data_IF_902053874054
#
_entry.id   IF_902053874054
#
_cell.length_a   1.000
_cell.length_b   1.000
_cell.length_c   1.000
_cell.angle_alpha   90.00
_cell.angle_beta   90.00
_cell.angle_gamma   90.00
#
_symmetry.space_group_name_H-M   'P 1'
#
loop_
_entity.id
_entity.type
_entity.pdbx_description
1 polymer ?
#
# COMPACT_ATOMS: atom_id res chain seq x y z
N UNK A 1 56.60 -37.65 51.04
CA UNK A 1 56.53 -37.77 51.65
C UNK A 1 55.05 -36.67 52.23
N UNK A 2 54.29 -36.68 52.90
CA UNK A 2 53.21 -38.03 52.67
C UNK A 2 51.72 -37.35 52.49
N UNK A 3 50.98 -38.35 52.11
CA UNK A 3 49.61 -38.51 52.87
C UNK A 3 48.15 -37.41 52.36
N UNK A 4 47.54 -37.95 51.00
CA UNK A 4 46.40 -39.02 51.91
C UNK A 4 45.52 -38.59 52.32
N UNK A 5 44.23 -37.72 51.62
CA UNK A 5 43.06 -37.96 52.51
C UNK A 5 41.90 -37.51 51.18
N UNK A 6 41.21 -38.76 51.45
CA UNK A 6 40.20 -39.68 50.44
C UNK A 6 39.06 -38.85 51.16
N UNK A 7 37.90 -38.11 50.71
CA UNK A 7 36.55 -38.53 51.18
C UNK A 7 35.85 -38.24 50.01
N UNK A 8 34.73 -38.92 50.11
CA UNK A 8 33.85 -39.66 48.91
C UNK A 8 32.37 -38.38 48.63
N UNK A 9 31.70 -38.74 47.21
CA UNK A 9 30.74 -37.97 46.63
C UNK A 9 29.50 -38.09 47.39
N UNK A 10 28.98 -36.84 47.68
CA UNK A 10 27.65 -36.61 47.77
C UNK A 10 26.43 -36.57 46.31
N UNK A 11 26.40 -37.40 45.85
CA UNK A 11 25.62 -37.22 44.88
C UNK A 11 23.99 -36.63 45.09
N UNK A 12 23.81 -35.46 44.29
CA UNK A 12 22.76 -34.87 44.43
C UNK A 12 22.26 -34.72 42.78
N UNK A 13 20.90 -35.96 42.88
CA UNK A 13 20.39 -35.69 41.68
C UNK A 13 19.25 -34.80 41.41
N UNK A 14 19.46 -33.40 40.65
CA UNK A 14 18.01 -32.60 40.73
C UNK A 14 17.99 -33.00 39.14
N UNK A 15 16.46 -33.36 39.05
CA UNK A 15 16.18 -34.07 38.29
C UNK A 15 15.37 -32.12 37.81
N UNK A 16 15.49 -31.87 36.92
CA UNK A 16 15.11 -30.54 36.34
C UNK A 16 14.17 -31.44 35.54
N UNK A 17 13.02 -31.80 35.18
CA UNK A 17 11.93 -31.31 34.46
C UNK A 17 11.67 -30.08 33.58
N UNK A 18 12.39 -29.60 32.72
CA UNK A 18 11.65 -29.07 32.11
C UNK A 18 10.58 -28.99 30.86
N UNK A 19 9.54 -29.14 31.10
CA UNK A 19 9.16 -28.82 29.81
C UNK A 19 9.36 -27.44 28.99
N UNK A 20 9.94 -27.98 27.96
CA UNK A 20 9.75 -27.18 26.83
C UNK A 20 8.86 -27.05 26.09
N UNK A 21 8.14 -25.95 26.37
CA UNK A 21 6.84 -25.64 25.53
C UNK A 21 7.74 -25.08 24.94
N UNK A 22 7.31 -26.21 23.74
CA UNK A 22 7.54 -25.48 21.82
C UNK A 22 6.24 -24.94 21.32
N UNK A 23 6.17 -23.92 21.88
CA UNK A 23 5.35 -22.22 21.21
C UNK A 23 5.50 -22.72 19.38
N UNK A 24 5.13 -23.59 18.74
CA UNK A 24 4.88 -23.66 16.89
C UNK A 24 4.14 -22.18 16.79
N UNK A 25 5.07 -21.17 16.43
CA UNK A 25 4.45 -19.70 15.49
C UNK A 25 2.90 -20.37 14.98
N UNK A 26 1.53 -20.31 15.93
CA UNK A 26 0.51 -20.29 14.48
C UNK A 26 0.77 -19.54 13.56
N UNK A 27 0.49 -20.12 12.48
CA UNK A 27 0.93 -19.74 11.18
C UNK A 27 -0.41 -18.26 10.70
N UNK A 28 -0.20 -17.19 10.38
CA UNK A 28 -1.67 -15.78 10.51
C UNK A 28 -2.72 -16.45 10.10
N UNK A 29 -3.67 -16.27 10.83
CA UNK A 29 -4.99 -16.91 10.38
C UNK A 29 -5.33 -16.08 8.96
N UNK A 30 -5.80 -17.23 8.08
CA UNK A 30 -6.23 -16.34 6.43
C UNK A 30 -7.81 -14.73 7.13
N UNK A 31 -7.48 -14.26 6.57
CA UNK A 31 -8.25 -12.66 6.83
C UNK A 31 -9.45 -13.53 7.16
N UNK A 32 -10.59 -13.22 7.73
CA UNK A 32 -11.50 -13.42 8.10
C UNK A 32 -12.34 -12.83 6.87
N UNK A 33 -13.60 -13.86 5.70
CA UNK A 33 -13.93 -13.44 4.84
C UNK A 33 -15.58 -12.28 5.29
N UNK A 34 -15.16 -11.31 4.29
CA UNK A 34 -15.79 -9.86 4.65
C UNK A 34 -17.12 -10.13 4.42
N UNK A 35 -17.57 -9.54 5.16
CA UNK A 35 -19.38 -9.79 5.16
C UNK A 35 -20.11 -8.94 3.85
N UNK A 36 -21.01 -8.79 3.76
CA UNK A 36 -21.99 -7.83 2.40
C UNK A 36 -21.87 -6.43 3.19
N UNK A 37 -22.27 -6.38 4.42
CA UNK A 37 -22.31 -5.19 5.17
C UNK A 37 -21.29 -4.88 5.13
N UNK A 38 -19.90 -5.21 5.17
CA UNK A 38 -18.74 -4.62 5.29
C UNK A 38 -18.48 -3.71 3.75
N UNK A 39 -18.49 -4.63 3.07
CA UNK A 39 -18.79 -4.16 1.61
C UNK A 39 -19.29 -2.93 1.52
N UNK A 40 -20.52 -3.13 1.68
CA UNK A 40 -21.22 -1.85 1.83
C UNK A 40 -20.56 -0.23 2.67
N UNK A 41 -20.52 -0.66 3.66
CA UNK A 41 -19.71 0.56 4.33
C UNK A 41 -18.64 0.62 3.57
N UNK A 42 -17.55 -0.34 3.15
CA UNK A 42 -16.37 0.48 2.36
C UNK A 42 -16.92 0.98 0.90
N UNK A 43 -17.79 0.97 0.25
CA UNK A 43 -18.48 1.46 -0.83
C UNK A 43 -18.48 2.64 -0.22
N UNK A 44 -19.63 3.14 0.63
CA UNK A 44 -19.84 4.30 1.34
C UNK A 44 -18.76 5.28 1.57
N UNK A 45 -18.23 4.68 1.75
CA UNK A 45 -16.36 5.53 2.39
C UNK A 45 -15.98 5.95 1.82
N UNK A 46 -15.75 4.96 0.50
CA UNK A 46 -15.05 5.55 -1.08
C UNK A 46 -16.22 6.46 -1.95
N UNK A 47 -17.44 6.08 -1.71
CA UNK A 47 -18.06 7.46 -2.28
C UNK A 47 -17.54 8.68 -1.99
N UNK A 48 -17.87 9.22 -0.60
CA UNK A 48 -17.41 10.02 0.40
C UNK A 48 -16.19 10.63 -0.29
N UNK A 49 -15.23 10.13 -0.09
CA UNK A 49 -13.66 10.03 -0.32
C UNK A 49 -13.64 10.52 -1.74
N UNK A 50 -15.04 10.37 -2.76
CA UNK A 50 -14.89 10.59 -3.89
C UNK A 50 -15.05 12.15 -4.44
N UNK A 51 -16.72 12.67 -3.30
CA UNK A 51 -16.94 13.81 -3.31
C UNK A 51 -15.55 14.86 -3.10
N UNK A 52 -15.29 14.40 -1.70
CA UNK A 52 -14.17 15.41 -1.38
C UNK A 52 -12.91 15.89 -1.99
N UNK A 53 -12.49 14.76 -2.72
CA UNK A 53 -11.37 15.25 -3.88
C UNK A 53 -11.98 15.45 -4.90
N UNK A 54 -13.28 15.20 -5.55
CA UNK A 54 -13.73 15.78 -6.40
C UNK A 54 -13.53 17.69 -5.73
N UNK A 55 -14.10 17.97 -5.19
CA UNK A 55 -14.28 19.89 -4.87
C UNK A 55 -13.03 20.04 -4.71
N UNK A 56 -11.71 18.98 -3.79
CA UNK A 56 -10.45 19.90 -4.31
C UNK A 56 -10.10 19.80 -5.05
N UNK A 57 -10.66 19.18 -6.43
CA UNK A 57 -9.98 19.56 -8.02
C UNK A 57 -10.72 19.67 -8.72
N UNK A 58 -11.70 20.32 -7.82
CA UNK A 58 -12.89 21.16 -9.14
C UNK A 58 -12.16 22.31 -9.49
N UNK A 59 -12.55 22.70 -10.86
CA UNK A 59 -11.42 23.75 -11.95
C UNK A 59 -10.04 23.14 -11.90
N UNK A 60 -9.36 22.16 -11.81
CA UNK A 60 -8.36 21.75 -12.20
C UNK A 60 -8.38 21.16 -13.21
N UNK A 61 -6.95 20.79 -14.20
CA UNK A 61 -6.87 19.95 -14.63
C UNK A 61 -7.12 17.98 -14.39
N UNK A 62 -7.27 17.64 -12.85
CA UNK A 62 -7.02 16.74 -12.14
C UNK A 62 -8.77 15.96 -12.46
N UNK A 63 -9.25 15.45 -13.45
CA UNK A 63 -10.33 14.52 -13.35
C UNK A 63 -10.48 13.26 -12.19
N UNK A 64 -11.45 13.52 -11.29
CA UNK A 64 -11.86 12.48 -10.51
C UNK A 64 -13.32 12.09 -11.01
N UNK A 65 -13.50 10.49 -11.09
CA UNK A 65 -14.18 10.06 -11.56
C UNK A 65 -14.97 8.68 -11.10
N UNK A 66 -16.27 8.43 -10.87
CA UNK A 66 -16.48 6.85 -10.69
C UNK A 66 -16.75 5.92 -11.90
N UNK A 67 -16.28 5.06 -11.92
CA UNK A 67 -16.17 3.32 -12.80
C UNK A 67 -17.28 2.91 -12.79
N UNK A 68 -18.03 2.12 -13.59
CA UNK A 68 -19.04 1.47 -13.25
C UNK A 68 -18.75 0.42 -12.40
N UNK A 69 -17.59 -0.46 -11.76
CA UNK A 69 -17.31 -1.00 -10.95
C UNK A 69 -17.59 -0.63 -9.61
N UNK A 70 -17.79 0.82 -9.70
CA UNK A 70 -17.98 1.29 -8.00
C UNK A 70 -16.17 1.89 -7.96
N UNK A 71 -15.13 1.65 -8.77
CA UNK A 71 -14.16 2.02 -8.23
C UNK A 71 -14.06 3.66 -8.48
N UNK A 72 -13.17 4.08 -8.02
CA UNK A 72 -12.81 6.04 -7.81
C UNK A 72 -11.46 5.09 -8.88
N UNK A 73 -11.43 6.41 -10.14
CA UNK A 73 -10.80 6.57 -11.22
C UNK A 73 -10.08 7.79 -10.93
N UNK A 74 -8.68 8.40 -10.83
CA UNK A 74 -7.84 9.93 -10.54
C UNK A 74 -6.88 9.91 -11.64
N UNK A 75 -7.51 10.63 -12.52
CA UNK A 75 -6.09 11.15 -13.70
C UNK A 75 -5.96 12.55 -13.45
N UNK A 76 -4.51 12.59 -14.12
CA UNK A 76 -3.64 13.91 -14.12
C UNK A 76 -2.99 14.08 -15.49
N UNK A 77 -3.25 15.12 -15.88
CA UNK A 77 -2.33 15.04 -17.42
C UNK A 77 -0.62 15.28 -17.02
N UNK A 78 0.03 14.61 -18.10
CA UNK A 78 1.50 14.27 -17.90
C UNK A 78 2.28 15.71 -17.79
N UNK A 79 1.50 16.93 -18.16
CA UNK A 79 2.33 18.28 -17.92
C UNK A 79 2.66 18.89 -16.55
N UNK A 80 1.50 18.25 -15.98
CA UNK A 80 1.22 18.78 -14.76
C UNK A 80 1.93 17.66 -13.50
N UNK A 81 2.08 16.28 -13.98
CA UNK A 81 3.28 15.46 -13.43
C UNK A 81 4.20 15.11 -13.76
N UNK A 82 4.98 15.72 -14.62
CA UNK A 82 6.71 14.93 -14.94
C UNK A 82 7.25 15.47 -15.77
N UNK A 83 8.49 16.13 -15.49
CA UNK A 83 9.44 16.67 -16.94
C UNK A 83 9.55 15.91 -18.25
N UNK A 84 9.55 16.45 -19.33
CA UNK A 84 10.25 15.38 -20.27
C UNK A 84 11.63 14.78 -19.75
N UNK A 85 11.93 13.46 -19.66
CA UNK A 85 13.03 12.43 -19.75
C UNK A 85 12.95 12.53 -18.21
N UNK A 86 12.26 13.11 -17.40
CA UNK A 86 12.59 12.88 -15.79
C UNK A 86 11.43 11.85 -15.38
N UNK A 87 11.48 11.18 -14.46
CA UNK A 87 10.69 10.83 -13.15
C UNK A 87 10.42 10.92 -11.75
N UNK A 88 11.30 12.32 -11.90
CA UNK A 88 10.67 12.92 -10.70
C UNK A 88 8.87 13.81 -10.33
N UNK A 89 8.57 13.40 -9.21
CA UNK A 89 7.20 13.65 -9.45
C UNK A 89 7.25 15.22 -9.19
N UNK A 90 6.30 15.99 -9.92
CA UNK A 90 6.30 17.48 -9.82
C UNK A 90 5.19 17.87 -8.99
N UNK A 91 5.17 19.05 -8.62
CA UNK A 91 5.14 19.70 -7.20
C UNK A 91 3.50 19.25 -7.30
N UNK A 92 2.57 20.07 -8.65
CA UNK A 92 1.11 19.67 -8.80
C UNK A 92 0.68 18.22 -8.75
N UNK A 93 1.58 16.86 -9.18
CA UNK A 93 1.54 15.63 -9.04
C UNK A 93 1.59 15.97 -7.27
N UNK A 94 2.57 15.49 -6.84
CA UNK A 94 2.76 16.01 -5.09
C UNK A 94 1.69 15.93 -4.42
N UNK A 95 1.06 17.17 -4.39
CA UNK A 95 -0.51 18.47 -4.11
C UNK A 95 -1.33 16.79 -4.20
N UNK A 96 -1.64 16.27 -5.42
CA UNK A 96 -2.08 15.60 -5.90
C UNK A 96 -2.49 13.96 -4.67
N UNK A 97 -1.03 13.43 -4.73
CA UNK A 97 -0.51 12.32 -3.90
C UNK A 97 -0.86 12.48 -2.43
N UNK A 98 -0.52 13.75 -2.19
CA UNK A 98 -0.79 14.11 -1.08
C UNK A 98 -2.21 14.20 -0.59
N UNK A 99 -3.20 14.53 -1.48
CA UNK A 99 -5.03 14.44 -0.72
C UNK A 99 -5.36 13.44 -0.83
N UNK A 100 -4.69 12.64 -2.12
CA UNK A 100 -4.88 10.94 -2.39
C UNK A 100 -4.20 10.20 -0.61
N UNK A 101 -3.52 10.57 -0.07
CA UNK A 101 -2.84 9.63 1.34
C UNK A 101 -3.84 10.03 2.12
N UNK A 102 -4.08 11.40 2.11
CA UNK A 102 -5.28 11.94 3.09
C UNK A 102 -6.67 11.39 3.22
N UNK A 103 -7.14 10.79 2.09
CA UNK A 103 -8.25 9.99 1.72
C UNK A 103 -8.17 8.18 1.78
N UNK A 104 -7.45 8.15 1.84
CA UNK A 104 -6.72 6.92 2.14
C UNK A 104 -6.63 6.32 4.03
N UNK A 105 -6.05 7.61 4.38
CA UNK A 105 -6.25 7.30 5.96
C UNK A 105 -7.35 7.91 6.39
N UNK A 106 -8.24 8.26 5.85
CA UNK A 106 -9.79 8.37 6.17
C UNK A 106 -10.76 7.21 5.52
N UNK A 107 -10.24 6.02 4.87
CA UNK A 107 -10.75 5.43 4.15
C UNK A 107 -10.00 4.17 4.20
N UNK A 108 -9.99 3.35 5.48
CA UNK A 108 -8.93 2.53 5.56
C UNK A 108 -9.10 1.19 5.00
N UNK A 109 -10.05 0.85 4.20
CA UNK A 109 -10.50 -0.08 3.81
C UNK A 109 -10.57 -0.04 1.96
N UNK A 110 -9.72 1.32 2.35
CA UNK A 110 -9.33 1.29 0.37
C UNK A 110 -8.35 1.31 0.20
N UNK A 111 -8.02 0.45 -1.03
CA UNK A 111 -6.61 -0.13 -1.63
C UNK A 111 -6.45 0.80 -3.16
N UNK A 112 -5.11 1.26 -3.78
CA UNK A 112 -4.74 1.77 -4.90
C UNK A 112 -4.07 0.36 -5.67
N UNK A 113 -5.41 -0.61 -6.02
CA UNK A 113 -4.34 -1.74 -7.13
C UNK A 113 -3.59 -0.89 -8.58
N UNK A 114 -3.93 0.30 -9.22
CA UNK A 114 -3.39 0.68 -9.96
C UNK A 114 -3.29 1.89 -10.13
N UNK A 115 -1.56 2.40 -9.74
CA UNK A 115 -0.47 3.53 -9.94
C UNK A 115 0.23 3.14 -11.33
N UNK A 116 -0.25 4.08 -12.74
CA UNK A 116 0.04 3.96 -13.90
C UNK A 116 0.57 5.46 -13.93
N UNK A 117 1.95 5.57 -15.14
CA UNK A 117 2.17 6.51 -15.10
C UNK A 117 2.35 6.70 -16.73
N UNK A 118 2.41 7.98 -17.25
CA UNK A 118 2.90 7.65 -19.26
C UNK A 118 4.30 7.88 -18.75
N UNK A 119 4.41 7.13 -20.66
CA UNK A 119 5.73 7.98 -21.22
C UNK A 119 5.55 8.65 -21.89
N UNK A 120 6.76 9.46 -21.97
CA UNK A 120 7.05 10.75 -22.97
C UNK A 120 6.97 10.38 -24.70
N UNK A 121 7.03 9.41 -24.86
CA UNK A 121 6.75 8.43 -25.81
C UNK A 121 5.55 7.90 -26.21
N UNK A 122 4.92 7.84 -27.54
CA UNK A 122 3.86 6.61 -27.63
C UNK A 122 4.32 4.75 -27.76
N UNK A 123 5.97 5.13 -27.36
CA UNK A 123 6.49 3.81 -26.78
C UNK A 123 6.71 3.76 -25.69
N UNK A 124 5.89 2.28 -25.19
CA UNK A 124 6.36 2.28 -23.48
C UNK A 124 8.25 2.08 -23.10
N UNK A 125 8.69 3.04 -22.58
CA UNK A 125 10.13 2.47 -22.20
C UNK A 125 9.74 2.37 -20.77
N UNK A 126 10.90 2.29 -20.08
CA UNK A 126 11.08 1.82 -18.57
C UNK A 126 11.17 3.80 -17.50
N UNK A 127 11.00 4.05 -18.22
CA UNK A 127 10.79 5.89 -17.32
C UNK A 127 9.16 5.61 -17.14
N UNK A 128 8.12 5.45 -18.10
CA UNK A 128 6.86 5.34 -17.33
C UNK A 128 6.33 4.47 -15.88
N UNK A 129 7.39 3.71 -16.05
CA UNK A 129 7.25 2.50 -14.82
C UNK A 129 8.17 3.04 -13.67
N UNK A 130 9.49 3.82 -13.81
CA UNK A 130 10.37 4.76 -12.88
C UNK A 130 9.23 5.76 -12.47
N UNK A 131 8.24 6.20 -13.35
CA UNK A 131 7.51 7.12 -12.79
C UNK A 131 6.39 6.83 -12.16
N UNK A 132 5.77 5.50 -12.01
CA UNK A 132 4.72 4.99 -10.99
C UNK A 132 5.42 4.81 -9.77
N UNK A 133 7.27 4.02 -10.13
CA UNK A 133 7.22 3.71 -8.88
C UNK A 133 7.26 5.20 -7.71
N UNK A 134 7.94 6.37 -8.53
CA UNK A 134 7.99 7.60 -7.74
C UNK A 134 6.52 7.75 -6.95
N UNK A 135 6.11 7.41 -7.73
CA UNK A 135 4.52 7.77 -6.92
C UNK A 135 4.07 6.68 -5.74
N UNK A 136 4.52 5.72 -6.04
CA UNK A 136 4.44 4.64 -4.95
C UNK A 136 5.29 4.76 -3.33
N UNK A 137 6.55 5.45 -4.23
CA UNK A 137 7.35 6.07 -2.87
C UNK A 137 7.03 7.00 -2.19
N UNK A 138 6.30 8.13 -2.97
CA UNK A 138 5.57 9.26 -2.55
C UNK A 138 4.21 8.93 -1.79
N UNK A 139 3.44 8.17 -1.89
CA UNK A 139 2.39 7.89 -1.30
C UNK A 139 2.78 7.15 -0.04
N UNK A 140 4.00 5.96 0.24
CA UNK A 140 4.53 5.43 1.24
C UNK A 140 5.18 6.60 2.30
N UNK A 141 5.89 7.28 1.82
CA UNK A 141 6.51 8.43 2.66
C UNK A 141 5.51 9.20 2.96
N UNK A 142 4.09 9.09 3.16
CA UNK A 142 2.92 9.72 3.15
C UNK A 142 2.22 8.78 4.35
N UNK A 143 2.59 7.77 4.45
CA UNK A 143 2.00 6.77 5.98
C UNK A 143 0.95 5.67 5.08
N UNK A 144 1.17 5.39 3.56
CA UNK A 144 0.15 5.16 2.98
C UNK A 144 0.83 3.31 3.30
N UNK A 145 0.51 2.02 3.66
CA UNK A 145 1.01 0.98 3.47
C UNK A 145 1.26 0.08 2.61
N UNK A 146 2.37 -0.43 2.16
CA UNK A 146 2.59 -1.34 1.18
C UNK A 146 1.69 -1.78 0.38
N UNK A 147 1.24 -2.66 1.25
CA UNK A 147 0.48 -3.93 1.20
C UNK A 147 -0.86 -3.24 0.60
N UNK A 148 -1.22 -1.94 0.59
CA UNK A 148 -2.55 -1.02 0.09
C UNK A 148 -2.22 -0.80 -1.37
N UNK A 149 -0.95 -0.77 -1.66
CA UNK A 149 -0.62 -0.12 -3.18
C UNK A 149 -0.01 -1.53 -4.24
N UNK A 150 -0.71 -1.35 -5.07
CA UNK A 150 -0.70 -2.34 -6.58
C UNK A 150 0.94 -1.70 -6.78
N UNK A 151 1.02 -3.34 -7.96
CA UNK A 151 2.08 -2.53 -8.20
C UNK A 151 2.43 -1.13 -9.63
N UNK A 152 3.76 -0.70 -9.83
CA UNK A 152 4.02 0.41 -10.86
C UNK A 152 3.59 -0.15 -12.01
N UNK A 153 3.07 0.39 -12.72
CA UNK A 153 2.41 0.11 -14.37
C UNK A 153 2.72 1.30 -15.13
N UNK A 154 3.35 1.08 -16.53
CA UNK A 154 3.28 1.99 -17.55
C UNK A 154 1.81 2.17 -17.91
N UNK A 155 1.22 3.50 -17.92
CA UNK A 155 -0.32 4.23 -18.22
C UNK A 155 0.14 3.76 -19.60
N UNK A 156 -1.42 3.56 -20.64
CA UNK A 156 -1.83 3.50 -21.92
C UNK A 156 -2.04 4.80 -22.64
N UNK A 157 -2.13 5.99 -21.62
CA UNK A 157 -2.76 7.08 -22.00
C UNK A 157 -1.54 8.73 -21.50
N UNK A 158 -1.66 9.48 -21.96
CA UNK A 158 -1.06 10.62 -22.06
C UNK A 158 -1.17 11.21 -20.75
N UNK A 159 -1.83 10.02 -19.19
CA UNK A 159 -1.84 10.71 -18.40
C UNK A 159 -1.66 9.60 -17.04
N UNK A 160 -1.24 10.10 -16.03
CA UNK A 160 -1.36 9.16 -15.22
C UNK A 160 -2.69 8.91 -14.17
N UNK A 161 -2.30 7.46 -14.07
CA UNK A 161 -3.67 6.70 -13.76
C UNK A 161 -3.73 6.47 -12.28
N UNK A 162 -4.58 6.87 -11.07
CA UNK A 162 -4.50 5.83 -10.08
C UNK A 162 -6.29 5.71 -10.11
N UNK A 163 -6.13 4.05 -9.57
CA UNK A 163 -7.69 3.55 -9.40
C UNK A 163 -7.70 2.84 -7.81
N UNK A 164 -8.60 3.68 -7.20
CA UNK A 164 -8.84 2.93 -5.67
C UNK A 164 -10.12 2.70 -5.77
N UNK A 165 -9.93 1.23 -4.97
CA UNK A 165 -10.91 0.35 -4.87
C UNK A 165 -11.26 0.35 -3.55
N UNK A 166 -12.83 0.34 -3.07
CA UNK A 166 -13.09 0.19 -1.19
C UNK A 166 -13.21 -1.81 -1.29
N UNK A 167 -11.64 -2.10 -0.57
CA UNK A 167 -11.40 -3.42 -0.39
C UNK A 167 -12.52 -3.95 0.34
N UNK A 168 -12.45 -5.54 0.35
CA UNK A 168 -11.78 -6.42 0.92
C UNK A 168 -10.97 -7.28 0.33
N UNK A 169 -10.75 -6.95 -0.76
CA UNK A 169 -9.49 -8.44 -1.42
C UNK A 169 -8.32 -8.03 -1.18
N UNK A 170 -7.55 -9.26 -0.44
CA UNK A 170 -6.18 -9.28 -0.15
C UNK A 170 -5.31 -8.45 -1.76
N UNK A 171 -5.27 -7.96 -1.81
CA UNK A 171 -3.86 -8.35 -3.31
C UNK A 171 -2.81 -9.20 -3.55
N UNK A 172 -3.12 -9.58 -4.73
CA UNK A 172 -2.36 -10.53 -5.08
C UNK A 172 -0.71 -10.36 -4.49
#
# INVERSE_FOLDING_TARGET
MPMSKLFPPLLVAILVSGCAGMTSPTPPSPPAPTTPAQRTAAAEALAVERQWLGSWFRDTPVKVAQRGDGAMSIEVPREFSFDPGKSSVKPALAAVLDKVAESLRRAPQAQVPLLAAPDDAAVITPLATQRADKMREHLRSRGVAEARLGRPAPAASASVQLRLIAAPLPLP
#
